data_IF_135909465383
#
_entry.id   IF_135909465383
#
_cell.length_a   1.000
_cell.length_b   1.000
_cell.length_c   1.000
_cell.angle_alpha   90.00
_cell.angle_beta   90.00
_cell.angle_gamma   90.00
#
_symmetry.space_group_name_H-M   'P 1'
#
loop_
_entity.id
_entity.type
_entity.pdbx_description
1 polymer ?
#
# COMPACT_ATOMS: atom_id res chain seq x y z
N UNK A 1 24.55 17.52 -4.12
CA UNK A 1 23.55 17.58 -2.84
C UNK A 1 22.82 16.74 -3.48
N UNK A 2 22.56 16.08 -2.95
CA UNK A 2 21.18 14.65 -2.99
C UNK A 2 20.19 15.79 -1.78
N UNK A 3 18.96 15.99 -2.60
CA UNK A 3 17.94 17.20 -1.72
C UNK A 3 17.49 15.76 -1.32
N UNK A 4 17.20 15.54 -0.02
CA UNK A 4 15.99 14.63 0.76
C UNK A 4 14.76 15.40 0.06
N UNK A 5 13.92 14.36 -0.99
CA UNK A 5 12.88 14.98 -0.84
C UNK A 5 12.11 14.88 0.23
N UNK A 6 11.41 15.53 0.77
CA UNK A 6 10.04 15.49 2.06
C UNK A 6 8.91 15.13 1.32
N UNK A 7 8.34 13.95 1.77
CA UNK A 7 6.92 13.64 1.21
C UNK A 7 6.10 14.18 1.96
N UNK A 8 4.74 15.01 1.81
CA UNK A 8 4.12 15.93 2.65
C UNK A 8 2.73 14.94 2.34
N UNK A 9 1.80 14.52 3.35
CA UNK A 9 0.14 14.47 3.65
C UNK A 9 -0.22 15.52 2.39
N UNK A 10 -0.99 14.88 1.50
CA UNK A 10 -1.40 15.66 0.57
C UNK A 10 -3.19 15.54 1.15
N UNK A 11 -3.74 14.29 1.15
CA UNK A 11 -5.11 14.08 1.39
C UNK A 11 -4.99 12.57 2.03
N UNK A 12 -6.57 12.54 2.54
CA UNK A 12 -6.89 11.35 3.39
C UNK A 12 -8.17 10.92 2.71
N UNK A 13 -8.81 10.12 2.98
CA UNK A 13 -9.58 9.14 2.48
C UNK A 13 -10.36 8.07 2.71
N UNK A 14 -11.37 7.59 2.78
CA UNK A 14 -12.34 6.25 2.64
C UNK A 14 -12.91 6.19 1.59
N UNK A 15 -12.23 4.77 0.73
CA UNK A 15 -13.26 3.86 -0.53
C UNK A 15 -13.64 2.55 -0.22
N UNK A 16 -14.71 2.51 -0.66
CA UNK A 16 -15.96 1.37 -0.64
C UNK A 16 -15.22 0.20 -1.50
N UNK A 17 -15.12 -1.08 -1.40
CA UNK A 17 -15.21 -1.88 -2.59
C UNK A 17 -16.53 -1.98 -3.01
N UNK A 18 -16.60 -1.82 -4.61
CA UNK A 18 -17.49 -2.64 -5.52
C UNK A 18 -17.27 -3.82 -5.76
N UNK A 19 -18.42 -4.96 -5.43
CA UNK A 19 -17.54 -6.01 -5.35
C UNK A 19 -16.42 -6.39 -4.67
N UNK A 20 -15.15 -6.80 -5.11
CA UNK A 20 -13.94 -7.54 -5.09
C UNK A 20 -12.76 -6.25 -5.32
N UNK A 21 -13.66 -5.29 -5.55
CA UNK A 21 -12.47 -4.34 -6.72
C UNK A 21 -12.29 -2.98 -5.88
N UNK A 22 -11.77 -1.91 -5.61
CA UNK A 22 -11.88 -0.96 -5.36
C UNK A 22 -10.77 -0.29 -6.23
N UNK A 23 -11.46 1.16 -7.01
CA UNK A 23 -9.91 2.10 -7.22
C UNK A 23 -9.74 3.13 -6.45
N UNK A 24 -8.52 3.71 -6.64
CA UNK A 24 -8.03 5.23 -5.31
C UNK A 24 -7.30 6.34 -6.54
N UNK A 25 -8.02 7.11 -6.78
CA UNK A 25 -7.16 8.28 -8.05
C UNK A 25 -6.13 8.39 -7.15
N UNK A 26 -4.93 8.53 -7.52
CA UNK A 26 -3.51 9.16 -7.40
C UNK A 26 -2.69 9.71 -8.37
N UNK A 27 -2.05 10.51 -8.04
CA UNK A 27 -1.04 10.98 -9.04
C UNK A 27 0.12 10.50 -9.61
N UNK A 28 0.95 10.79 -10.37
CA UNK A 28 1.92 9.88 -10.58
C UNK A 28 3.27 9.49 -9.98
N UNK A 29 3.81 11.04 -8.72
CA UNK A 29 4.05 10.62 -7.58
C UNK A 29 3.89 10.82 -6.55
N UNK A 30 2.50 10.40 -6.11
CA UNK A 30 1.71 10.20 -5.20
C UNK A 30 2.27 9.02 -4.71
N UNK A 31 2.34 8.95 -3.32
CA UNK A 31 2.40 7.19 -2.54
C UNK A 31 1.08 7.56 -1.83
N UNK A 32 0.69 6.04 -1.72
CA UNK A 32 -0.43 5.29 -1.00
C UNK A 32 -0.12 5.01 0.56
N UNK A 33 -0.61 5.22 1.79
CA UNK A 33 -0.32 4.86 2.62
C UNK A 33 -1.66 4.22 3.10
N UNK A 34 -2.13 2.96 3.38
CA UNK A 34 -3.17 2.22 3.79
C UNK A 34 -3.23 2.34 5.18
N UNK A 35 -4.36 3.03 5.39
CA UNK A 35 -4.39 3.51 6.99
C UNK A 35 -5.38 2.62 8.19
N UNK A 36 -6.35 2.07 7.25
CA UNK A 36 -7.17 0.68 8.11
C UNK A 36 -8.04 0.22 6.78
N UNK A 37 -8.60 -1.24 7.28
CA UNK A 37 -9.13 -1.91 6.16
C UNK A 37 -9.64 -3.10 7.35
N UNK A 38 -11.12 -3.51 6.86
CA UNK A 38 -11.34 -4.23 8.09
C UNK A 38 -11.37 -5.56 7.10
N UNK A 39 -10.30 -6.10 6.27
CA UNK A 39 -10.57 -7.24 5.19
C UNK A 39 -8.69 -7.80 5.20
N UNK A 40 -8.58 -8.66 4.09
CA UNK A 40 -7.27 -8.35 3.42
C UNK A 40 -7.32 -7.83 2.35
N UNK A 41 -6.53 -7.00 1.44
CA UNK A 41 -6.34 -6.59 0.75
C UNK A 41 -4.77 -6.58 -0.19
N UNK A 42 -5.01 -6.47 -1.59
CA UNK A 42 -4.10 -6.45 -2.32
C UNK A 42 -4.05 -5.23 -3.46
N UNK A 43 -2.96 -4.85 -3.33
CA UNK A 43 -2.82 -3.76 -4.77
C UNK A 43 -2.55 -4.27 -5.62
N UNK A 44 -3.24 -4.54 -6.48
CA UNK A 44 -3.50 -5.18 -7.99
C UNK A 44 -2.27 -4.47 -8.99
N UNK A 45 -2.43 -3.39 -8.69
CA UNK A 45 -2.01 -2.22 -10.01
C UNK A 45 -2.01 -0.85 -10.16
N UNK A 46 -1.04 -0.15 -10.23
CA UNK A 46 -1.29 1.52 -10.33
C UNK A 46 -1.26 1.64 -11.72
N UNK A 47 -2.52 2.33 -12.50
CA UNK A 47 -2.56 2.19 -13.87
C UNK A 47 -3.31 3.41 -13.74
N UNK A 48 -2.42 4.23 -14.29
CA UNK A 48 -2.84 5.78 -15.35
C UNK A 48 -3.46 6.74 -14.25
N UNK A 49 -2.80 6.91 -13.14
CA UNK A 49 -3.51 7.77 -12.07
C UNK A 49 -4.51 7.13 -11.36
N UNK A 50 -4.43 5.56 -11.40
CA UNK A 50 -5.35 4.94 -10.00
C UNK A 50 -4.69 3.77 -9.56
N UNK A 51 -4.98 3.67 -7.95
CA UNK A 51 -4.29 2.48 -7.44
C UNK A 51 -5.61 1.31 -7.41
N UNK A 52 -5.36 0.09 -7.86
CA UNK A 52 -6.36 -1.09 -8.03
C UNK A 52 -6.19 -1.57 -6.67
N UNK A 53 -6.72 -2.01 -5.88
CA UNK A 53 -6.71 -2.55 -5.14
C UNK A 53 -8.18 -4.14 -4.76
N UNK A 54 -8.03 -5.17 -4.19
CA UNK A 54 -8.54 -6.13 -4.55
C UNK A 54 -8.75 -6.60 -3.28
N UNK A 55 -9.85 -6.83 -2.72
CA UNK A 55 -9.99 -7.61 -1.42
C UNK A 55 -11.50 -8.96 -1.83
N UNK A 56 -11.33 -9.96 -0.83
CA UNK A 56 -12.20 -11.03 -1.08
C UNK A 56 -13.62 -10.89 0.13
N UNK A 57 -12.93 -10.09 1.04
CA UNK A 57 -14.18 -9.55 2.34
C UNK A 57 -13.36 -8.50 2.69
N UNK A 58 -13.18 -7.01 2.61
CA UNK A 58 -13.06 -6.01 3.00
C UNK A 58 -14.44 -5.10 2.01
N UNK A 59 -14.68 -4.31 2.95
CA UNK A 59 -16.24 -3.67 2.46
C UNK A 59 -15.43 -2.13 2.35
N UNK A 60 -14.78 -1.66 3.22
CA UNK A 60 -14.01 -0.23 2.66
C UNK A 60 -12.54 -0.36 3.38
N UNK A 61 -11.86 1.17 2.79
CA UNK A 61 -10.49 1.13 3.16
C UNK A 61 -9.87 2.69 3.36
N UNK A 62 -9.48 2.61 4.48
CA UNK A 62 -9.13 4.32 4.49
C UNK A 62 -7.11 4.63 4.29
N UNK A 63 -7.09 5.44 3.75
CA UNK A 63 -5.56 6.08 3.05
C UNK A 63 -5.70 7.31 3.17
N UNK A 64 -3.86 7.65 3.40
CA UNK A 64 -3.85 8.76 2.81
C UNK A 64 -2.70 8.65 1.83
N UNK A 65 -2.71 10.10 1.15
CA UNK A 65 -2.29 10.43 -0.14
C UNK A 65 -0.81 11.40 0.27
N UNK A 66 0.18 10.88 -0.27
CA UNK A 66 1.42 11.64 0.24
C UNK A 66 2.29 11.72 -0.99
N UNK A 67 2.82 12.82 -1.31
CA UNK A 67 3.67 13.36 -2.21
C UNK A 67 4.73 14.11 -2.36
N UNK A 68 5.62 14.80 -3.15
CA UNK A 68 6.72 15.96 -2.79
C UNK A 68 6.25 16.87 -2.83
N UNK A 69 5.25 17.52 -3.75
CA UNK A 69 4.58 18.97 -3.55
C UNK A 69 4.19 19.49 -2.39
N UNK A 70 5.33 20.35 -2.00
CA UNK A 70 4.84 21.22 -0.83
C UNK A 70 4.35 22.29 -1.18
N UNK A 71 3.49 22.45 -0.90
CA UNK A 71 2.63 24.51 -0.63
C UNK A 71 3.38 24.68 0.53
N UNK A 72 3.73 26.16 0.22
CA UNK A 72 3.02 27.36 1.53
C UNK A 72 1.76 27.22 2.34
N UNK A 73 2.50 27.02 3.50
CA UNK A 73 1.49 26.74 4.51
C UNK A 73 1.17 28.27 5.52
N UNK A 74 -0.13 28.55 5.50
CA UNK A 74 -0.52 29.55 6.34
C UNK A 74 0.11 29.47 7.73
N UNK A 75 0.24 29.95 8.69
CA UNK A 75 0.76 30.09 10.50
C UNK A 75 2.21 30.35 10.35
N UNK A 76 2.38 29.70 12.12
CA UNK A 76 3.50 30.02 12.42
C UNK A 76 4.79 29.06 12.19
N UNK A 77 5.27 28.99 11.79
CA UNK A 77 6.19 27.82 11.50
C UNK A 77 7.44 28.11 10.56
N UNK A 78 8.87 26.39 10.51
CA UNK A 78 10.18 27.13 9.64
C UNK A 78 9.60 26.44 8.43
N UNK A 79 9.92 27.47 7.52
CA UNK A 79 9.85 26.79 5.71
C UNK A 79 11.28 27.25 5.47
N UNK A 80 12.09 26.09 4.54
CA UNK A 80 13.20 26.16 4.14
C UNK A 80 12.22 26.29 2.04
N UNK A 81 13.22 26.72 1.30
CA UNK A 81 13.12 26.77 0.27
C UNK A 81 14.27 26.40 -0.90
N UNK A 82 14.04 25.82 -2.07
CA UNK A 82 15.02 25.80 -2.98
C UNK A 82 15.61 27.46 -3.52
N UNK A 83 16.17 26.95 -4.43
CA UNK A 83 16.94 28.22 -5.05
C UNK A 83 16.10 28.85 -6.29
N UNK A 84 14.47 28.26 -6.34
CA UNK A 84 13.50 29.18 -7.13
C UNK A 84 12.49 29.19 -6.33
N UNK A 85 12.76 29.52 -4.91
CA UNK A 85 11.99 29.63 -3.88
C UNK A 85 10.47 28.55 -3.90
N UNK A 86 10.25 27.24 -4.01
CA UNK A 86 9.99 26.78 -3.88
C UNK A 86 9.99 25.99 -2.91
N UNK A 87 9.29 25.65 -1.52
CA UNK A 87 8.62 25.33 -0.19
C UNK A 87 10.02 23.48 -0.54
N UNK A 88 10.52 23.66 0.24
CA UNK A 88 11.00 21.63 0.50
C UNK A 88 10.85 21.54 1.76
N UNK A 89 10.66 22.18 2.57
CA UNK A 89 10.34 21.76 4.02
C UNK A 89 9.19 22.61 4.36
N UNK A 90 8.31 22.52 5.43
CA UNK A 90 7.66 22.92 6.41
C UNK A 90 7.18 22.40 7.59
N UNK A 91 7.68 22.97 8.69
CA UNK A 91 6.96 22.13 9.88
C UNK A 91 5.91 22.04 10.35
N UNK A 92 4.97 23.04 9.17
CA UNK A 92 3.65 22.57 9.37
C UNK A 92 2.88 21.83 8.51
N UNK A 93 3.65 20.74 7.65
CA UNK A 93 3.66 19.67 6.99
C UNK A 93 3.53 18.14 7.72
N UNK A 94 2.47 17.48 7.36
CA UNK A 94 2.82 15.97 8.11
C UNK A 94 3.78 15.28 7.07
N UNK A 95 4.78 14.97 7.20
CA UNK A 95 5.63 13.77 6.46
C UNK A 95 5.48 12.72 6.70
N UNK A 96 5.97 12.06 5.67
CA UNK A 96 5.37 10.69 5.52
C UNK A 96 7.30 9.81 6.70
N UNK A 97 6.84 9.06 7.69
CA UNK A 97 7.49 8.63 8.88
C UNK A 97 7.50 7.26 8.53
N UNK A 98 8.40 6.64 7.55
CA UNK A 98 8.99 4.99 7.30
C UNK A 98 9.21 4.94 8.41
N UNK A 99 9.17 3.27 8.97
CA UNK A 99 9.74 2.80 10.14
C UNK A 99 10.20 1.85 9.77
N UNK A 100 10.07 0.92 8.77
CA UNK A 100 10.15 -0.43 8.78
C UNK A 100 9.79 -1.12 7.20
N UNK A 101 11.38 -1.05 6.55
CA UNK A 101 10.60 -2.52 5.02
C UNK A 101 10.48 -3.64 5.62
N UNK A 102 9.82 -4.08 5.20
CA UNK A 102 9.10 -6.12 5.09
C UNK A 102 9.68 -6.85 3.69
N UNK A 103 9.99 -7.76 3.72
CA UNK A 103 10.05 -8.63 2.72
C UNK A 103 8.86 -9.70 2.89
N UNK A 104 7.94 -9.43 2.54
CA UNK A 104 6.48 -10.48 2.28
C UNK A 104 6.79 -11.88 1.56
N UNK A 105 7.63 -12.30 2.06
CA UNK A 105 7.44 -13.38 1.05
C UNK A 105 6.45 -14.28 1.25
N UNK A 106 5.85 -15.01 -0.01
CA UNK A 106 4.27 -15.66 0.12
C UNK A 106 4.70 -16.75 0.71
N UNK A 107 5.45 -17.28 1.05
CA UNK A 107 6.31 -18.56 1.31
C UNK A 107 6.16 -18.56 2.97
N UNK A 108 5.68 -17.30 3.62
CA UNK A 108 5.72 -17.63 5.06
C UNK A 108 3.84 -17.36 4.63
N UNK A 109 3.31 -18.30 5.95
CA UNK A 109 2.06 -18.60 6.35
C UNK A 109 1.52 -17.12 6.52
N UNK A 110 0.81 -16.52 7.36
CA UNK A 110 0.59 -15.55 8.42
C UNK A 110 0.94 -15.27 9.00
N UNK A 111 1.51 -13.84 9.24
CA UNK A 111 2.06 -13.37 10.31
C UNK A 111 2.02 -11.74 10.53
N UNK A 112 2.00 -11.28 11.63
CA UNK A 112 1.65 -9.78 12.43
C UNK A 112 2.70 -9.50 12.72
N UNK A 113 2.95 -8.33 12.25
CA UNK A 113 4.25 -7.56 12.68
C UNK A 113 3.54 -6.88 13.84
N UNK A 114 4.23 -6.79 15.04
CA UNK A 114 4.39 -6.00 16.63
C UNK A 114 4.35 -5.01 16.15
N UNK A 115 3.09 -4.00 16.75
CA UNK A 115 3.06 -2.48 16.34
C UNK A 115 3.53 -1.92 17.73
N UNK A 116 3.91 -0.99 18.44
CA UNK A 116 4.26 -0.53 19.48
C UNK A 116 3.25 0.22 20.37
N UNK A 117 2.63 -0.25 21.13
CA UNK A 117 1.13 0.77 22.02
C UNK A 117 1.18 2.09 21.71
N UNK A 118 -0.24 2.19 21.79
CA UNK A 118 -0.40 4.04 21.44
C UNK A 118 -0.18 4.77 20.22
N UNK A 119 0.37 4.26 19.20
CA UNK A 119 0.75 4.63 18.20
C UNK A 119 0.05 3.72 16.96
N UNK A 120 -0.52 4.84 16.09
CA UNK A 120 -1.30 4.49 14.33
C UNK A 120 -0.25 3.93 13.69
N UNK A 121 -0.22 2.58 12.71
CA UNK A 121 0.51 2.71 12.00
C UNK A 121 -0.22 2.50 10.37
N UNK A 122 0.25 2.31 9.13
CA UNK A 122 -0.24 2.33 8.08
C UNK A 122 0.62 1.08 7.24
N UNK A 123 0.36 0.77 6.10
CA UNK A 123 1.57 0.46 4.88
C UNK A 123 1.50 1.00 4.14
N UNK A 124 2.48 0.91 3.41
CA UNK A 124 2.27 1.12 1.73
C UNK A 124 2.76 -0.14 1.13
N UNK A 125 2.03 -0.54 0.41
CA UNK A 125 2.54 -1.49 -0.89
C UNK A 125 2.94 -1.13 -1.73
N UNK A 126 4.36 -1.75 -2.14
CA UNK A 126 5.21 -1.51 -3.56
C UNK A 126 4.97 -2.09 -4.15
N UNK A 127 4.74 -3.77 -4.04
CA UNK A 127 4.30 -4.49 -5.40
C UNK A 127 3.43 -5.56 -4.73
N UNK A 128 2.63 -6.78 -5.06
CA UNK A 128 1.90 -7.81 -4.97
C UNK A 128 2.72 -9.15 -5.25
N UNK A 129 2.83 -9.57 -4.11
CA UNK A 129 3.75 -10.93 -4.04
C UNK A 129 2.54 -11.97 -5.06
N UNK A 130 2.82 -12.70 -5.83
CA UNK A 130 2.22 -13.46 -6.44
C UNK A 130 2.57 -15.54 -6.23
N UNK A 131 2.07 -16.66 -6.35
CA UNK A 131 2.17 -17.76 -6.51
C UNK A 131 1.61 -18.15 -7.73
N UNK A 132 1.57 -18.74 -8.61
CA UNK A 132 0.78 -19.27 -9.48
C UNK A 132 1.05 -20.87 -9.47
N UNK A 133 -0.47 -21.33 -8.84
CA UNK A 133 -0.05 -22.97 -8.99
C UNK A 133 -1.13 -23.71 -9.89
N UNK A 134 -0.74 -24.18 -11.69
CA UNK A 134 -1.46 -24.57 -12.18
C UNK A 134 -1.02 -26.20 -11.86
N UNK A 135 -2.07 -27.00 -11.77
CA UNK A 135 -2.42 -28.14 -12.02
C UNK A 135 -3.20 -28.79 -13.27
N UNK A 136 -3.22 -29.58 -13.37
CA UNK A 136 -4.17 -30.35 -15.27
C UNK A 136 -5.56 -29.50 -14.93
N UNK A 137 -6.07 -30.11 -13.99
CA UNK A 137 -7.92 -29.32 -13.96
C UNK A 137 -8.03 -27.79 -12.93
N UNK A 138 -7.41 -27.46 -12.52
CA UNK A 138 -7.15 -26.13 -12.05
C UNK A 138 -6.15 -25.02 -12.26
N UNK A 139 -5.73 -23.66 -12.36
CA UNK A 139 -4.95 -22.45 -12.74
C UNK A 139 -5.31 -21.80 -10.96
N UNK A 140 -4.54 -21.49 -10.16
CA UNK A 140 -4.91 -21.31 -9.08
C UNK A 140 -3.99 -19.78 -8.45
N UNK A 141 -3.93 -18.75 -8.59
CA UNK A 141 -3.16 -17.34 -8.40
C UNK A 141 -3.43 -17.42 -6.70
N UNK A 142 -2.46 -16.91 -6.03
CA UNK A 142 -2.19 -17.02 -4.87
C UNK A 142 -1.52 -15.84 -4.51
N UNK A 143 -2.20 -14.42 -3.94
CA UNK A 143 -1.63 -13.47 -3.75
C UNK A 143 -1.48 -13.03 -2.15
N UNK A 144 -0.74 -12.36 -1.65
CA UNK A 144 -0.16 -11.55 -0.65
C UNK A 144 -0.94 -10.99 0.00
N UNK A 145 -1.67 -10.65 0.58
CA UNK A 145 -2.52 -9.55 1.30
C UNK A 145 -1.88 -9.31 2.43
N UNK A 146 -2.31 -7.58 2.61
CA UNK A 146 -2.29 -6.46 4.09
C UNK A 146 -3.51 -6.82 4.53
N UNK A 147 -3.51 -6.93 5.89
CA UNK A 147 -4.53 -6.20 6.77
C UNK A 147 -4.35 -5.29 7.68
N UNK A 148 -4.57 -4.12 7.90
CA UNK A 148 -3.98 -2.94 9.26
C UNK A 148 -5.53 -2.33 9.76
N UNK A 149 -5.20 -2.29 10.96
CA UNK A 149 -6.15 -2.00 11.79
C UNK A 149 -5.49 -1.86 13.13
N UNK A 150 -5.56 -2.66 14.42
CA UNK A 150 -5.12 -2.22 15.71
C UNK A 150 -3.62 -3.48 15.90
N UNK A 151 -3.42 -3.98 14.67
CA UNK A 151 -2.25 -4.63 13.96
C UNK A 151 -1.99 -4.72 12.56
N UNK A 152 -0.96 -4.73 12.69
CA UNK A 152 -0.58 -5.17 10.79
C UNK A 152 -0.21 -6.68 10.46
N UNK A 153 -1.26 -7.08 9.95
CA UNK A 153 -1.55 -8.56 9.43
C UNK A 153 -0.32 -8.94 8.01
N UNK A 154 -0.27 -9.78 7.81
CA UNK A 154 0.14 -10.48 6.28
C UNK A 154 -0.52 -12.11 5.94
N UNK A 155 -1.17 -12.13 4.97
CA UNK A 155 -1.68 -13.26 4.86
C UNK A 155 -1.52 -13.55 3.08
N UNK A 156 -2.22 -14.81 2.97
CA UNK A 156 -2.54 -15.40 1.65
C UNK A 156 -3.52 -15.50 1.37
N UNK A 157 -4.31 -14.66 -0.34
CA UNK A 157 -5.18 -14.99 -0.60
C UNK A 157 -5.41 -15.78 -1.98
N UNK A 158 -6.58 -16.44 -2.20
CA UNK A 158 -6.83 -17.12 -3.81
C UNK A 158 -7.36 -15.75 -4.62
N UNK A 159 -6.84 -15.55 -5.66
CA UNK A 159 -7.31 -14.82 -6.67
C UNK A 159 -7.82 -15.82 -8.11
N UNK A 160 -9.05 -16.22 -7.89
CA UNK A 160 -9.54 -16.79 -9.15
C UNK A 160 -9.75 -15.90 -10.32
N UNK A 161 -8.89 -15.83 -11.15
CA UNK A 161 -9.33 -15.36 -12.38
C UNK A 161 -9.88 -16.54 -13.07
N UNK A 162 -11.32 -15.52 -13.56
CA UNK A 162 -12.26 -16.48 -14.39
C UNK A 162 -11.70 -16.92 -15.67
N UNK A 163 -11.68 -17.82 -16.26
CA UNK A 163 -11.37 -18.16 -17.55
C UNK A 163 -9.74 -18.83 -18.37
N UNK A 164 -9.22 -18.99 -17.29
CA UNK A 164 -8.03 -19.75 -17.77
C UNK A 164 -8.53 -21.45 -18.03
N UNK A 165 -8.75 -21.90 -19.14
CA UNK A 165 -9.08 -22.61 -19.39
C UNK A 165 -7.57 -24.33 -18.84
N UNK A 166 -8.66 -25.27 -18.77
CA UNK A 166 -7.30 -26.53 -18.63
C UNK A 166 -6.34 -26.20 -19.35
N UNK A 167 -5.24 -25.97 -18.54
CA UNK A 167 -3.86 -25.81 -19.50
C UNK A 167 -2.90 -27.27 -18.63
N UNK A 168 -2.76 -27.93 -19.39
CA UNK A 168 -2.03 -29.54 -18.92
C UNK A 168 -0.89 -29.67 -18.78
N UNK A 169 -0.24 -28.42 -18.23
CA UNK A 169 0.77 -28.18 -17.56
C UNK A 169 1.15 -27.86 -15.82
N UNK A 170 2.06 -28.53 -15.39
CA UNK A 170 2.15 -28.16 -13.80
C UNK A 170 3.18 -27.30 -13.98
N UNK A 171 3.00 -25.47 -13.27
CA UNK A 171 3.60 -24.98 -13.46
C UNK A 171 3.50 -24.46 -11.57
N UNK A 172 4.53 -24.18 -11.34
CA UNK A 172 4.87 -23.15 -9.95
C UNK A 172 5.96 -22.02 -9.98
N UNK A 173 5.24 -21.26 -10.51
CA UNK A 173 5.76 -20.23 -10.39
C UNK A 173 6.37 -19.02 -9.09
N UNK A 174 7.22 -19.09 -7.93
CA UNK A 174 7.58 -18.40 -6.88
C UNK A 174 7.98 -17.12 -6.66
N UNK A 175 8.24 -16.74 -8.14
CA UNK A 175 9.13 -15.97 -8.55
C UNK A 175 9.26 -13.64 -7.65
N UNK A 176 7.74 -13.77 -6.63
CA UNK A 176 7.68 -12.45 -6.86
C UNK A 176 7.36 -12.09 -5.27
N UNK A 177 8.43 -11.16 -4.32
CA UNK A 177 8.33 -10.86 -3.34
C UNK A 177 7.53 -9.65 -3.56
N UNK A 178 6.66 -9.42 -2.47
CA UNK A 178 5.70 -8.54 -2.17
C UNK A 178 6.66 -7.45 -1.37
N UNK A 179 6.87 -6.59 -1.52
CA UNK A 179 7.52 -5.61 -0.24
C UNK A 179 6.47 -4.57 0.03
N UNK A 180 6.31 -4.39 1.73
CA UNK A 180 6.01 -3.45 2.00
C UNK A 180 6.73 -2.38 3.11
N UNK A 181 6.43 -1.60 3.28
CA UNK A 181 6.87 -0.39 4.09
C UNK A 181 5.76 -0.04 5.12
N UNK A 182 6.30 -0.10 6.17
CA UNK A 182 5.51 0.51 7.53
C UNK A 182 5.33 1.71 7.91
N UNK A 183 4.56 2.40 7.92
CA UNK A 183 4.48 3.46 8.49
C UNK A 183 4.23 4.15 9.67
N UNK A 184 4.51 5.21 10.67
CA UNK A 184 3.74 5.70 12.00
C UNK A 184 2.98 7.12 11.11
N UNK A 185 1.91 6.71 11.54
CA UNK A 185 0.33 7.77 10.78
C UNK A 185 -0.14 8.09 12.61
N UNK A 186 0.02 8.45 13.33
CA UNK A 186 0.26 8.31 14.54
C UNK A 186 -1.11 9.99 14.74
N UNK A 187 -0.22 11.34 14.37
CA UNK A 187 -0.71 12.31 14.54
C UNK A 187 -1.40 12.42 12.88
N UNK A 188 -1.92 11.60 11.96
CA UNK A 188 -2.32 12.11 10.84
C UNK A 188 -4.19 11.84 11.10
#
# INVERSE_FOLDING_TARGET
MYGFLSMSLQRRGTSTFSGKLCEISVGDNDIIVISNCNGDIVQLKKNGGNIVLYSPNAMSVDYLIFNTNTSKTSGYGIETYDSNGRVIFSSNHKFLRPIKAIDTNINRGFFAEPTPQGRKYGVILSNYGFRINITPDYCRRILRSVRVGGSIGFNSINYDEEGIGRIGITYNDDSFFANAIIVDITDY
#
